data_IF_663752663351
#
_entry.id   IF_663752663351
#
_cell.length_a   1.000
_cell.length_b   1.000
_cell.length_c   1.000
_cell.angle_alpha   90.00
_cell.angle_beta   90.00
_cell.angle_gamma   90.00
#
_symmetry.space_group_name_H-M   'P 1'
#
loop_
_entity.id
_entity.type
_entity.pdbx_description
1 polymer ?
#
# COMPACT_ATOMS: atom_id res chain seq x y z
N UNK A 1 -21.60 11.73 7.05
CA UNK A 1 -19.91 11.84 6.37
C UNK A 1 -19.33 10.74 6.24
N UNK A 2 -19.32 10.48 4.93
CA UNK A 2 -18.63 9.39 3.35
C UNK A 2 -17.33 9.55 3.86
N UNK A 3 -16.87 8.14 4.12
CA UNK A 3 -15.78 7.90 3.89
C UNK A 3 -15.73 7.07 2.25
N UNK A 4 -14.54 7.32 1.36
CA UNK A 4 -14.52 6.93 0.10
C UNK A 4 -13.59 6.02 0.52
N UNK A 5 -13.62 4.68 0.26
CA UNK A 5 -13.06 3.11 0.22
C UNK A 5 -12.35 2.83 -1.31
N UNK A 6 -11.10 3.53 -2.02
CA UNK A 6 -11.09 2.56 -3.14
C UNK A 6 -10.09 1.03 -2.77
N UNK A 7 -10.43 0.03 -3.60
CA UNK A 7 -10.56 -0.87 -4.18
C UNK A 7 -9.66 -1.00 -5.65
N UNK A 8 -8.41 -1.42 -5.08
CA UNK A 8 -7.23 -1.93 -6.22
C UNK A 8 -6.99 -3.31 -6.13
N UNK A 9 -5.90 -3.64 -7.34
CA UNK A 9 -4.98 -4.42 -7.82
C UNK A 9 -3.75 -4.58 -7.58
N UNK A 10 -3.58 -2.94 -7.32
CA UNK A 10 -1.84 -2.47 -7.83
C UNK A 10 -1.73 -1.40 -6.56
N UNK A 11 -0.88 -1.31 -5.71
CA UNK A 11 -0.54 -0.32 -4.37
C UNK A 11 -0.08 0.84 -5.59
N UNK A 12 -0.97 2.32 -4.87
CA UNK A 12 -0.47 3.22 -5.28
C UNK A 12 1.25 3.23 -4.75
N UNK A 13 1.54 2.79 -3.96
CA UNK A 13 2.89 2.96 -3.49
C UNK A 13 3.73 1.09 -3.88
N UNK A 14 4.77 0.86 -4.29
CA UNK A 14 5.73 -0.21 -4.79
C UNK A 14 6.21 -0.42 -3.45
N UNK A 15 6.05 -1.78 -2.67
CA UNK A 15 6.76 -2.20 -1.61
C UNK A 15 8.20 -3.12 -2.49
N UNK A 16 9.36 -2.63 -2.14
CA UNK A 16 10.74 -3.31 -2.35
C UNK A 16 11.20 -3.40 -0.97
N UNK A 17 11.92 -4.75 -0.78
CA UNK A 17 12.90 -5.88 0.45
C UNK A 17 14.03 -5.39 0.13
N UNK A 18 15.01 -4.99 0.39
CA UNK A 18 16.41 -5.59 0.11
C UNK A 18 17.18 -5.38 1.18
N UNK A 19 18.07 -6.15 1.11
CA UNK A 19 19.43 -6.21 2.80
C UNK A 19 18.34 -6.42 3.90
N UNK A 20 17.06 -6.49 4.42
CA UNK A 20 16.85 -6.69 5.17
C UNK A 20 15.62 -5.40 5.87
N UNK A 21 15.89 -4.00 4.42
CA UNK A 21 14.72 -3.07 4.65
C UNK A 21 13.80 -3.17 3.70
N UNK A 22 12.70 -2.13 4.21
CA UNK A 22 11.83 -2.14 3.28
C UNK A 22 11.80 -0.65 2.66
N UNK A 23 11.42 -0.87 1.82
CA UNK A 23 11.29 0.73 0.99
C UNK A 23 9.68 0.85 0.11
N UNK A 24 8.56 1.47 0.84
CA UNK A 24 8.26 2.05 0.13
C UNK A 24 8.01 3.68 -0.91
N UNK A 25 7.78 3.12 -2.37
CA UNK A 25 8.12 3.82 -2.86
C UNK A 25 7.26 4.44 -3.88
N UNK A 26 6.64 5.24 -3.77
CA UNK A 26 5.19 5.50 -4.55
C UNK A 26 5.05 5.66 -6.22
N UNK A 27 4.03 4.80 -6.62
CA UNK A 27 4.03 4.05 -7.93
C UNK A 27 4.04 5.75 -8.85
N UNK A 28 4.94 5.65 -10.06
CA UNK A 28 4.59 6.35 -11.13
C UNK A 28 3.75 6.56 -12.17
N UNK A 29 2.62 6.80 -12.56
CA UNK A 29 2.01 6.69 -13.24
C UNK A 29 0.58 5.70 -13.21
N UNK A 30 -0.27 6.07 -14.22
CA UNK A 30 -1.64 5.64 -14.16
C UNK A 30 -2.66 5.94 -13.54
N UNK A 31 -3.66 4.90 -13.05
CA UNK A 31 -4.66 5.47 -11.86
C UNK A 31 -4.33 5.79 -10.46
N UNK A 32 -2.84 4.94 -9.71
CA UNK A 32 -2.19 5.89 -9.14
C UNK A 32 -1.97 7.46 -9.04
N UNK A 33 -1.59 7.93 -9.97
CA UNK A 33 -1.02 9.26 -10.12
C UNK A 33 -2.75 9.99 -10.18
N UNK A 34 -3.64 9.59 -11.31
CA UNK A 34 -4.66 10.39 -11.20
C UNK A 34 -5.57 10.48 -10.12
N UNK A 35 -5.42 9.13 -8.71
CA UNK A 35 -6.66 9.03 -8.14
C UNK A 35 -5.63 10.30 -6.65
N UNK A 36 -4.38 10.59 -7.45
CA UNK A 36 -3.71 11.35 -5.74
C UNK A 36 -4.68 12.23 -4.93
N UNK A 37 -5.18 13.10 -5.99
CA UNK A 37 -5.64 14.31 -5.27
C UNK A 37 -6.84 13.53 -4.53
N UNK A 38 -8.05 12.60 -4.80
CA UNK A 38 -8.58 12.14 -4.57
C UNK A 38 -8.31 11.52 -2.79
N UNK A 39 -7.46 11.04 -3.12
CA UNK A 39 -6.56 10.62 -2.02
C UNK A 39 -6.17 11.08 -0.79
N UNK A 40 -5.14 12.29 -1.36
CA UNK A 40 -4.90 13.50 -0.44
C UNK A 40 -5.71 14.17 0.16
N UNK A 41 -7.12 13.99 -0.10
CA UNK A 41 -8.12 14.45 0.60
C UNK A 41 -8.26 14.12 2.08
N UNK A 42 -7.51 13.43 2.83
CA UNK A 42 -7.69 12.72 4.00
C UNK A 42 -8.85 11.57 4.80
N UNK A 43 -9.97 11.85 3.72
CA UNK A 43 -11.09 11.06 4.30
C UNK A 43 -11.30 10.13 2.85
N UNK A 44 -10.32 9.00 3.13
CA UNK A 44 -9.98 8.20 1.78
C UNK A 44 -9.02 6.68 2.90
N UNK A 45 -9.50 5.39 1.83
CA UNK A 45 -8.35 3.95 2.81
C UNK A 45 -8.49 3.31 1.47
N UNK A 46 -7.36 2.95 1.51
CA UNK A 46 -7.12 2.11 -0.10
C UNK A 46 -6.79 0.94 0.52
N UNK A 47 -7.36 -0.03 -0.03
CA UNK A 47 -7.31 -1.25 0.00
C UNK A 47 -6.75 -2.16 -1.34
N UNK A 48 -5.74 -3.27 -1.34
CA UNK A 48 -5.09 -3.33 -2.28
C UNK A 48 -4.11 -4.69 -1.20
N UNK A 49 -4.32 -5.22 -2.94
CA UNK A 49 -2.80 -6.35 -2.50
C UNK A 49 -1.36 -5.85 -2.23
N UNK A 50 -0.43 -6.27 -1.61
CA UNK A 50 1.30 -6.16 -2.08
C UNK A 50 2.48 -6.01 -2.67
N UNK A 51 1.28 -7.51 -3.63
CA UNK A 51 2.28 -7.67 -4.86
C UNK A 51 3.38 -8.37 -3.76
N UNK A 52 3.16 -9.08 -2.77
CA UNK A 52 3.94 -10.08 -2.12
C UNK A 52 3.11 -11.29 -1.49
N UNK A 53 3.91 -12.40 -1.52
CA UNK A 53 2.80 -13.25 -0.66
C UNK A 53 3.59 -13.43 0.69
N UNK A 54 2.95 -14.16 1.67
CA UNK A 54 2.92 -14.67 2.94
C UNK A 54 4.38 -14.98 3.37
N UNK A 55 4.81 -15.93 1.78
CA UNK A 55 6.09 -16.73 2.11
C UNK A 55 7.39 -15.20 1.54
N UNK A 56 7.29 -14.53 0.94
CA UNK A 56 8.23 -13.14 0.21
C UNK A 56 8.23 -12.14 1.56
N UNK A 57 7.80 -12.64 2.84
CA UNK A 57 7.72 -11.08 3.31
C UNK A 57 7.70 -12.02 4.61
N UNK A 58 9.11 -12.03 5.32
CA UNK A 58 9.66 -12.10 6.40
C UNK A 58 8.82 -11.78 7.67
N UNK A 59 8.43 -12.30 9.08
CA UNK A 59 7.33 -12.04 9.94
C UNK A 59 8.15 -11.15 10.78
N UNK A 60 9.87 -10.73 10.74
CA UNK A 60 9.87 -9.66 11.73
C UNK A 60 9.68 -7.88 10.50
N UNK A 61 9.47 -8.34 9.49
CA UNK A 61 8.98 -7.18 8.28
C UNK A 61 7.59 -7.01 8.17
N UNK A 62 6.88 -7.80 8.51
CA UNK A 62 5.09 -7.64 8.56
C UNK A 62 4.58 -6.61 9.41
N UNK A 63 5.20 -6.39 10.39
CA UNK A 63 4.60 -5.45 11.08
C UNK A 63 5.17 -3.99 10.83
N UNK A 64 6.04 -3.67 10.19
CA UNK A 64 6.57 -2.68 9.31
C UNK A 64 6.09 -2.15 7.92
N UNK A 65 5.48 -3.25 6.91
CA UNK A 65 5.75 -2.61 6.12
C UNK A 65 3.47 -2.35 6.41
N UNK A 66 3.01 -3.13 7.90
CA UNK A 66 2.17 -2.33 7.67
C UNK A 66 1.89 -0.98 8.24
N UNK A 67 3.12 -0.70 8.94
CA UNK A 67 3.24 0.81 9.54
C UNK A 67 3.73 1.94 8.52
N UNK A 68 4.49 0.96 7.30
CA UNK A 68 4.91 1.44 6.19
C UNK A 68 3.49 2.23 5.06
N UNK A 69 2.09 1.54 4.67
CA UNK A 69 1.49 1.50 3.81
C UNK A 69 0.32 2.21 5.07
N UNK A 70 0.38 2.19 6.08
CA UNK A 70 -0.82 3.14 7.15
C UNK A 70 -0.72 4.37 6.91
N UNK A 71 0.89 4.59 7.43
CA UNK A 71 1.76 6.26 6.74
C UNK A 71 1.03 6.75 5.33
N UNK A 72 0.80 5.65 4.40
CA UNK A 72 0.20 5.82 3.18
C UNK A 72 -1.21 5.98 3.13
N UNK A 73 -2.08 5.95 3.90
CA UNK A 73 -3.76 5.80 4.04
C UNK A 73 -3.91 4.63 3.15
N UNK A 74 -2.83 3.45 3.64
CA UNK A 74 -3.38 2.45 2.56
C UNK A 74 -3.18 0.68 3.38
N UNK A 75 -4.01 0.09 2.99
CA UNK A 75 -4.03 -1.64 3.88
C UNK A 75 -3.76 -2.63 2.68
N UNK A 76 -2.82 -3.45 3.04
CA UNK A 76 -2.79 -4.70 2.24
C UNK A 76 -3.85 -5.73 2.36
N UNK A 77 -4.33 -6.66 1.82
CA UNK A 77 -4.90 -7.68 1.77
C UNK A 77 -4.15 -8.97 1.23
N UNK A 78 -4.25 -9.89 2.40
CA UNK A 78 -3.14 -10.82 2.36
C UNK A 78 -3.72 -11.87 1.43
N UNK A 79 -3.46 -12.43 0.81
CA UNK A 79 -3.49 -13.53 -0.65
C UNK A 79 -2.91 -14.80 0.42
N UNK A 80 -4.05 -15.86 0.59
CA UNK A 80 -3.55 -17.27 0.61
C UNK A 80 -3.13 -17.80 -0.58
#
# INVERSE_FOLDING_TARGET
MGKTIIISNRLPVQLQISNGTISAIPSVGGLATGMKSVHSGGDSLWIVWSGLTDEEIPEELAPKIDKALAEHGSSKVRLT
#
